data_IF_005434828438
#
_entry.id   IF_005434828438
#
_cell.length_a   1.000
_cell.length_b   1.000
_cell.length_c   1.000
_cell.angle_alpha   90.00
_cell.angle_beta   90.00
_cell.angle_gamma   90.00
#
_symmetry.space_group_name_H-M   'P 1'
#
loop_
_entity.id
_entity.type
_entity.pdbx_description
1 polymer ?
#
# COMPACT_ATOMS: atom_id res chain seq x y z
N UNK A 1 -32.87 -19.12 -3.51
CA UNK A 1 -32.03 -18.60 -2.22
C UNK A 1 -31.15 -19.62 -2.80
N UNK A 2 -29.59 -18.99 -2.48
CA UNK A 2 -28.36 -19.21 -2.65
C UNK A 2 -27.57 -19.54 -1.40
N UNK A 3 -28.02 -21.48 -1.16
CA UNK A 3 -27.19 -21.86 0.09
C UNK A 3 -25.93 -21.48 -0.13
N UNK A 4 -25.26 -20.61 1.01
CA UNK A 4 -23.94 -20.01 1.26
C UNK A 4 -23.00 -21.30 1.54
N UNK A 5 -22.89 -22.59 0.39
CA UNK A 5 -21.91 -23.58 1.25
C UNK A 5 -20.82 -22.67 1.38
N UNK A 6 -20.28 -22.22 2.38
CA UNK A 6 -19.29 -22.18 3.06
C UNK A 6 -18.72 -23.76 3.83
N UNK A 7 -17.37 -24.21 3.01
CA UNK A 7 -16.99 -25.27 3.56
C UNK A 7 -15.85 -24.80 4.91
N UNK A 8 -15.75 -24.92 5.62
CA UNK A 8 -14.94 -24.76 6.71
C UNK A 8 -14.02 -25.17 6.34
N UNK A 9 -12.70 -24.50 6.58
CA UNK A 9 -11.09 -25.29 6.15
C UNK A 9 -11.11 -26.38 7.26
N UNK A 10 -10.75 -27.09 7.34
CA UNK A 10 -9.94 -28.36 8.07
C UNK A 10 -9.40 -28.28 9.34
N UNK A 11 -8.12 -26.74 9.15
CA UNK A 11 -7.23 -26.55 9.51
C UNK A 11 -7.88 -23.97 10.15
N UNK A 12 -9.18 -24.07 10.95
CA UNK A 12 -9.81 -23.03 10.34
C UNK A 12 -8.38 -21.72 11.62
N UNK A 13 -8.10 -22.43 12.26
CA UNK A 13 -7.34 -21.54 13.40
C UNK A 13 -5.93 -21.53 13.17
N UNK A 14 -5.40 -20.32 13.24
CA UNK A 14 -3.75 -19.68 12.79
C UNK A 14 -3.34 -18.86 14.67
N UNK A 15 -2.05 -19.72 14.77
CA UNK A 15 -1.41 -19.04 15.96
C UNK A 15 0.06 -18.54 15.09
N UNK A 16 0.40 -17.05 15.70
CA UNK A 16 1.66 -16.74 15.16
C UNK A 16 2.32 -16.65 16.41
N UNK A 17 4.12 -16.64 16.89
CA UNK A 17 4.20 -16.68 17.80
C UNK A 17 6.09 -16.27 17.55
N UNK A 18 6.65 -15.34 18.78
CA UNK A 18 7.90 -15.17 17.98
C UNK A 18 8.85 -15.34 19.32
N UNK A 19 9.74 -16.34 18.70
CA UNK A 19 10.95 -16.28 19.77
C UNK A 19 11.77 -15.67 20.04
N UNK A 20 12.77 -15.35 21.13
CA UNK A 20 14.09 -15.07 21.42
C UNK A 20 14.70 -14.15 20.61
N UNK A 21 14.96 -14.97 19.42
CA UNK A 21 15.80 -14.07 18.17
C UNK A 21 15.03 -13.43 17.21
N UNK A 22 13.77 -13.30 17.34
CA UNK A 22 12.78 -12.43 16.80
C UNK A 22 12.51 -13.38 15.79
N UNK A 23 12.37 -14.36 15.96
CA UNK A 23 11.87 -15.35 14.65
C UNK A 23 10.75 -16.08 14.40
N UNK A 24 9.88 -15.60 13.40
CA UNK A 24 8.21 -15.73 13.82
C UNK A 24 7.82 -17.22 13.39
N UNK A 25 7.43 -17.63 14.24
CA UNK A 25 6.34 -19.49 13.85
C UNK A 25 5.10 -18.96 13.44
N UNK A 26 4.54 -19.92 12.62
CA UNK A 26 3.11 -20.08 12.45
C UNK A 26 2.62 -21.41 12.33
N UNK A 27 0.99 -21.34 13.24
CA UNK A 27 0.53 -23.35 13.28
C UNK A 27 -0.39 -22.61 12.84
N UNK A 28 -0.99 -24.29 12.02
CA UNK A 28 -2.54 -24.05 11.27
C UNK A 28 -3.15 -25.30 12.21
N UNK A 29 -4.11 -24.59 13.18
CA UNK A 29 -4.66 -25.96 13.86
C UNK A 29 -6.41 -26.02 13.93
N UNK A 30 -6.73 -27.42 13.99
CA UNK A 30 -8.03 -28.04 13.86
C UNK A 30 -9.16 -27.28 14.84
N UNK A 31 -8.66 -27.13 16.21
CA UNK A 31 -9.67 -26.81 17.06
C UNK A 31 -8.92 -25.49 18.01
N UNK A 32 -10.12 -25.06 18.81
CA UNK A 32 -9.98 -24.02 19.66
C UNK A 32 -8.70 -24.86 20.99
N UNK A 33 -9.27 -25.86 21.19
CA UNK A 33 -8.41 -26.95 22.41
C UNK A 33 -6.80 -27.06 21.42
N UNK A 34 -6.56 -27.30 20.85
CA UNK A 34 -5.40 -27.65 19.98
C UNK A 34 -4.35 -26.41 19.67
N UNK A 35 -5.42 -24.68 19.33
CA UNK A 35 -4.70 -23.75 19.39
C UNK A 35 -4.11 -23.58 21.01
N UNK A 36 -5.09 -23.71 22.13
CA UNK A 36 -4.38 -23.56 23.29
C UNK A 36 -3.19 -24.24 23.93
N UNK A 37 -3.79 -25.64 23.73
CA UNK A 37 -2.49 -26.43 24.18
C UNK A 37 -1.32 -25.82 23.54
N UNK A 38 -1.22 -25.87 22.30
CA UNK A 38 0.07 -25.19 20.96
C UNK A 38 0.52 -24.04 21.73
N UNK A 39 -0.56 -23.13 22.30
CA UNK A 39 0.06 -21.87 23.03
C UNK A 39 0.55 -22.10 24.10
N UNK A 40 0.44 -22.75 25.47
CA UNK A 40 0.90 -23.05 26.11
C UNK A 40 2.50 -23.50 26.09
N UNK A 41 2.33 -24.38 24.94
CA UNK A 41 3.60 -25.03 24.62
C UNK A 41 5.04 -24.10 24.28
N UNK A 42 4.63 -22.90 23.77
CA UNK A 42 5.33 -22.25 22.77
C UNK A 42 5.51 -21.06 24.22
N UNK A 43 4.41 -20.55 24.99
CA UNK A 43 5.21 -20.33 25.99
C UNK A 43 5.93 -20.90 27.43
N UNK A 44 5.35 -21.84 26.99
CA UNK A 44 6.15 -22.75 28.16
C UNK A 44 7.76 -22.75 27.51
N UNK A 45 8.51 -22.99 26.23
CA UNK A 45 9.11 -22.92 25.15
C UNK A 45 10.01 -21.06 25.67
N UNK A 46 9.40 -20.17 25.74
CA UNK A 46 9.82 -18.85 26.10
C UNK A 46 9.57 -18.32 25.05
N UNK A 47 8.60 -18.73 23.86
CA UNK A 47 8.24 -17.75 22.80
C UNK A 47 6.89 -16.23 23.27
N UNK A 48 6.57 -15.89 22.75
CA UNK A 48 5.60 -14.38 22.86
C UNK A 48 4.42 -14.60 21.54
N UNK A 49 3.55 -15.24 22.01
CA UNK A 49 2.26 -15.19 20.89
C UNK A 49 1.95 -13.93 20.83
N UNK A 50 2.18 -13.64 19.58
CA UNK A 50 1.53 -12.73 18.62
C UNK A 50 0.22 -12.26 18.54
N UNK A 51 -0.24 -13.43 17.84
CA UNK A 51 -1.63 -13.52 17.31
C UNK A 51 -2.36 -14.85 17.55
N UNK A 52 -3.62 -14.88 17.65
CA UNK A 52 -4.43 -16.35 17.88
C UNK A 52 -5.92 -15.82 17.32
N UNK A 53 -6.24 -16.27 16.36
CA UNK A 53 -7.48 -16.14 15.69
C UNK A 53 -7.73 -17.50 14.85
N UNK A 54 -9.21 -17.35 14.76
CA UNK A 54 -9.63 -18.23 13.60
C UNK A 54 -10.34 -17.34 12.62
N UNK A 55 -9.81 -18.08 11.72
CA UNK A 55 -9.57 -17.29 9.82
C UNK A 55 -11.03 -17.09 9.37
N UNK A 56 -12.25 -17.74 10.08
CA UNK A 56 -13.40 -17.65 9.57
C UNK A 56 -14.05 -15.95 10.08
N UNK A 57 -13.00 -15.66 11.20
CA UNK A 57 -13.61 -14.18 12.27
C UNK A 57 -12.99 -13.15 10.88
N UNK A 58 -12.01 -13.21 10.21
CA UNK A 58 -11.57 -12.17 9.35
C UNK A 58 -11.96 -12.30 8.19
N UNK A 59 -13.54 -12.08 7.75
CA UNK A 59 -13.97 -11.67 7.04
C UNK A 59 -13.82 -10.74 5.56
N UNK A 60 -13.57 -9.81 6.17
CA UNK A 60 -12.61 -8.41 5.71
C UNK A 60 -11.63 -8.78 5.22
N UNK A 61 -11.24 -9.07 4.15
CA UNK A 61 -9.60 -9.17 3.31
C UNK A 61 -9.85 -8.34 2.78
N UNK A 62 -9.23 -7.02 3.11
CA UNK A 62 -9.28 -5.63 2.51
C UNK A 62 -7.75 -5.98 1.83
N UNK A 63 -7.82 -6.40 0.47
CA UNK A 63 -6.37 -6.40 -0.67
C UNK A 63 -7.15 -4.66 -1.46
N UNK A 64 -5.73 -3.97 -0.44
CA UNK A 64 -5.29 -2.50 -1.22
C UNK A 64 -5.03 -3.03 -2.99
N UNK A 65 -5.87 -2.23 -3.91
CA UNK A 65 -5.56 -2.61 -4.94
C UNK A 65 -4.32 -2.36 -5.26
N UNK A 66 -3.49 -3.16 -5.87
CA UNK A 66 -1.82 -2.38 -6.61
C UNK A 66 -2.29 -0.78 -6.88
N UNK A 67 -1.56 -0.20 -6.55
CA UNK A 67 -1.29 1.32 -7.05
C UNK A 67 -1.11 1.39 -8.47
N UNK A 68 -2.23 1.86 -9.16
CA UNK A 68 -1.77 1.45 -10.46
C UNK A 68 -0.88 3.05 -10.94
N UNK A 69 -0.87 3.56 -12.46
CA UNK A 69 -0.26 4.29 -13.40
C UNK A 69 -1.67 5.51 -13.56
N UNK A 70 -3.07 4.60 -13.37
CA UNK A 70 -4.43 5.18 -13.25
C UNK A 70 -4.66 6.03 -12.41
N UNK A 71 -4.28 5.60 -10.86
CA UNK A 71 -4.61 6.15 -9.37
C UNK A 71 -3.34 7.23 -9.29
N UNK A 72 -2.03 7.34 -10.09
CA UNK A 72 -1.19 8.48 -10.12
C UNK A 72 -1.37 9.54 -10.58
N UNK A 73 -2.12 8.94 -12.08
CA UNK A 73 -2.63 10.25 -13.12
C UNK A 73 -3.66 10.95 -12.17
N UNK A 74 -4.87 10.06 -11.97
CA UNK A 74 -5.94 10.66 -11.14
C UNK A 74 -5.57 11.86 -10.04
N UNK A 75 -4.50 11.07 -9.28
CA UNK A 75 -4.23 12.21 -8.15
C UNK A 75 -3.35 13.26 -8.14
N UNK A 76 -2.40 13.19 -9.95
CA UNK A 76 -1.84 14.18 -9.97
C UNK A 76 -2.68 15.38 -10.90
N UNK A 77 -3.79 15.07 -11.76
CA UNK A 77 -4.66 15.36 -12.08
C UNK A 77 -5.60 16.44 -11.09
N UNK A 78 -5.98 15.83 -9.98
CA UNK A 78 -6.19 16.50 -9.22
C UNK A 78 -6.19 17.43 -8.10
N UNK A 79 -5.08 17.50 -8.08
CA UNK A 79 -4.02 18.11 -7.50
C UNK A 79 -3.75 19.34 -8.30
N UNK A 80 -3.26 19.16 -8.92
CA UNK A 80 -3.32 20.38 -10.78
C UNK A 80 -4.89 20.88 -11.07
N UNK A 81 -5.78 20.33 -11.06
CA UNK A 81 -7.03 21.16 -10.94
C UNK A 81 -7.27 21.73 -9.93
N UNK A 82 -7.43 21.16 -7.93
CA UNK A 82 -7.13 22.23 -7.25
C UNK A 82 -6.31 23.77 -7.26
N UNK A 83 -4.81 23.61 -7.70
CA UNK A 83 -4.12 24.38 -8.22
C UNK A 83 -4.88 25.67 -9.23
N UNK A 84 -5.36 25.15 -9.94
CA UNK A 84 -6.40 25.94 -10.77
C UNK A 84 -6.89 26.94 -10.51
N UNK A 85 -8.02 25.91 -9.85
CA UNK A 85 -9.43 26.25 -8.90
C UNK A 85 -8.87 27.79 -7.76
N UNK A 86 -7.74 27.43 -7.55
CA UNK A 86 -7.06 28.01 -6.63
C UNK A 86 -6.31 29.30 -7.02
N UNK A 87 -6.31 29.54 -8.13
CA UNK A 87 -5.59 30.59 -9.27
C UNK A 87 -4.08 30.66 -8.94
N UNK A 88 -3.39 30.03 -8.66
CA UNK A 88 -2.08 30.00 -8.63
C UNK A 88 -1.06 31.04 -9.57
N UNK A 89 -0.68 31.51 -9.70
CA UNK A 89 0.19 32.36 -10.69
C UNK A 89 1.51 31.02 -11.47
N UNK A 90 1.92 30.05 -10.58
CA UNK A 90 2.57 28.77 -11.41
C UNK A 90 2.28 28.23 -10.12
N UNK A 91 2.40 26.46 -11.20
CA UNK A 91 1.55 25.51 -10.40
C UNK A 91 2.87 24.89 -10.29
N UNK A 92 3.73 23.94 -9.19
CA UNK A 92 4.60 23.34 -9.01
C UNK A 92 3.81 22.00 -7.55
N UNK A 93 3.76 20.46 -8.54
CA UNK A 93 3.27 20.05 -7.72
C UNK A 93 4.86 18.76 -7.80
N UNK A 94 4.63 18.62 -5.98
CA UNK A 94 5.83 17.68 -5.74
C UNK A 94 5.07 16.50 -4.98
N UNK A 95 5.97 15.55 -5.63
CA UNK A 95 5.43 14.16 -5.67
C UNK A 95 6.13 13.78 -3.96
N UNK A 96 6.25 13.07 -3.07
CA UNK A 96 6.68 12.40 -2.03
C UNK A 96 6.34 10.86 -2.46
N UNK A 97 7.69 10.24 -2.29
CA UNK A 97 7.23 8.47 -2.27
C UNK A 97 7.96 7.74 -1.09
N UNK A 98 7.51 6.50 -0.32
CA UNK A 98 7.41 5.90 0.50
C UNK A 98 8.97 5.40 0.51
N UNK A 99 9.43 5.37 -0.18
CA UNK A 99 11.22 5.82 -0.45
C UNK A 99 11.82 6.78 -0.19
N UNK A 100 11.79 7.87 0.78
CA UNK A 100 12.25 9.42 0.46
C UNK A 100 12.39 10.28 -0.23
N UNK A 101 12.05 9.96 -1.65
CA UNK A 101 12.15 10.24 -2.74
C UNK A 101 11.29 11.63 -3.06
N UNK A 102 11.42 12.67 -3.54
CA UNK A 102 10.50 13.93 -3.97
C UNK A 102 10.80 14.16 -5.43
N UNK A 103 9.81 13.63 -6.10
CA UNK A 103 9.99 14.57 -7.79
C UNK A 103 8.98 15.88 -8.05
N UNK A 104 9.43 16.54 -8.52
CA UNK A 104 8.90 18.01 -9.20
C UNK A 104 8.44 18.08 -10.34
N UNK A 105 6.90 18.08 -10.92
CA UNK A 105 6.08 18.55 -11.87
C UNK A 105 5.91 20.22 -12.37
N UNK A 106 6.62 20.86 -12.75
CA UNK A 106 5.91 21.95 -12.97
C UNK A 106 5.34 22.18 -14.66
N UNK A 107 4.15 22.93 -14.18
CA UNK A 107 3.67 24.00 -15.49
C UNK A 107 4.56 24.89 -16.24
N UNK A 108 5.03 24.98 -17.15
CA UNK A 108 6.25 25.93 -17.67
C UNK A 108 5.36 26.42 -19.49
N UNK A 109 5.68 27.81 -19.85
CA UNK A 109 5.27 27.91 -21.30
C UNK A 109 5.32 27.16 -22.18
N UNK A 110 6.43 26.17 -21.90
CA UNK A 110 6.92 25.30 -22.99
C UNK A 110 6.27 24.16 -22.97
N UNK A 111 5.69 23.70 -21.82
CA UNK A 111 4.87 22.21 -21.37
C UNK A 111 5.30 22.16 -19.98
N UNK A 112 4.74 20.80 -19.70
CA UNK A 112 5.10 20.18 -18.63
C UNK A 112 6.77 19.70 -18.32
N UNK A 113 7.55 19.93 -17.19
CA UNK A 113 8.62 19.49 -16.77
C UNK A 113 8.59 19.17 -15.69
N UNK A 114 9.82 17.88 -15.15
CA UNK A 114 10.39 16.95 -14.09
C UNK A 114 11.56 17.20 -14.32
N UNK A 115 11.86 17.58 -12.77
CA UNK A 115 13.24 17.51 -12.69
C UNK A 115 14.37 16.28 -12.98
N UNK A 116 13.58 15.09 -12.85
CA UNK A 116 14.24 13.53 -14.07
C UNK A 116 14.01 13.37 -14.94
N UNK A 117 13.81 14.84 -16.43
CA UNK A 117 13.62 14.49 -17.74
C UNK A 117 14.09 15.85 -17.84
N UNK A 118 15.16 15.56 -18.93
CA UNK A 118 15.84 17.02 -19.79
C UNK A 118 14.70 17.67 -20.93
N UNK A 119 13.50 17.17 -20.89
CA UNK A 119 12.84 17.18 -22.29
C UNK A 119 11.76 17.68 -21.44
N UNK A 120 10.48 18.63 -21.84
CA UNK A 120 8.85 18.80 -22.05
C UNK A 120 8.16 17.81 -22.70
N UNK A 121 6.55 17.76 -21.70
CA UNK A 121 5.68 16.86 -22.05
C UNK A 121 4.90 17.76 -22.46
N UNK A 122 3.63 17.47 -23.40
CA UNK A 122 2.78 18.47 -23.79
C UNK A 122 1.25 18.42 -22.95
N UNK A 123 1.43 17.27 -21.99
CA UNK A 123 0.03 17.39 -21.45
C UNK A 123 0.10 16.62 -19.72
N UNK A 124 -0.15 16.82 -18.99
CA UNK A 124 0.29 16.17 -17.68
C UNK A 124 0.12 14.83 -17.64
N UNK A 125 -0.71 13.97 -17.94
CA UNK A 125 -0.78 12.31 -18.26
C UNK A 125 0.43 11.66 -18.49
N UNK A 126 0.87 12.54 -19.34
CA UNK A 126 2.01 11.66 -20.13
C UNK A 126 3.24 12.00 -19.28
N UNK A 127 3.96 13.04 -18.71
CA UNK A 127 4.43 12.90 -17.69
C UNK A 127 3.98 12.40 -16.60
N UNK A 128 3.02 12.27 -16.45
CA UNK A 128 2.95 11.47 -14.93
C UNK A 128 2.92 9.97 -15.33
N UNK A 129 2.56 9.61 -16.26
CA UNK A 129 2.90 8.12 -16.88
C UNK A 129 4.50 7.75 -16.76
N UNK A 130 5.11 8.19 -17.75
CA UNK A 130 6.32 8.27 -17.75
C UNK A 130 7.52 8.66 -16.54
N UNK A 131 6.68 9.53 -15.45
CA UNK A 131 7.11 9.33 -14.11
C UNK A 131 6.91 7.93 -13.33
N UNK A 132 6.30 7.62 -13.68
CA UNK A 132 5.54 6.83 -12.22
C UNK A 132 6.10 5.31 -13.16
N UNK A 133 6.19 5.43 -14.55
CA UNK A 133 6.67 4.09 -15.03
C UNK A 133 8.16 4.06 -14.81
N UNK A 134 8.95 4.89 -15.05
CA UNK A 134 10.20 5.19 -15.79
C UNK A 134 10.94 5.64 -14.94
N UNK A 135 11.08 6.26 -13.72
CA UNK A 135 12.07 7.14 -12.44
C UNK A 135 11.51 6.86 -11.43
N UNK A 136 9.80 7.36 -11.15
CA UNK A 136 9.39 7.04 -9.75
C UNK A 136 10.61 5.51 -9.11
N UNK A 137 10.70 5.96 -8.14
CA UNK A 137 11.42 4.93 -7.10
C UNK A 137 10.38 4.91 -5.76
N UNK A 138 9.54 4.19 -5.39
CA UNK A 138 8.51 3.86 -4.39
C UNK A 138 7.19 4.17 -4.77
N UNK A 139 6.15 3.96 -3.81
CA UNK A 139 4.90 4.98 -3.77
C UNK A 139 4.48 6.13 -3.57
N UNK A 140 4.21 7.01 -4.42
CA UNK A 140 3.38 7.95 -4.13
C UNK A 140 2.66 7.69 -2.67
N UNK A 141 3.19 8.65 -1.57
CA UNK A 141 2.76 8.91 -0.29
C UNK A 141 1.81 10.23 -0.32
N UNK A 142 2.18 11.49 -0.65
CA UNK A 142 1.86 12.90 -0.41
C UNK A 142 1.97 13.58 -1.77
N UNK A 143 0.98 14.34 -2.72
CA UNK A 143 1.36 14.99 -3.83
C UNK A 143 0.72 16.60 -3.08
N UNK A 144 1.42 17.72 -3.27
CA UNK A 144 1.65 19.09 -2.56
C UNK A 144 1.71 19.85 -3.47
N UNK A 145 1.06 21.01 -3.48
CA UNK A 145 1.14 22.48 -4.44
C UNK A 145 1.95 23.20 -3.80
N UNK A 146 3.22 23.16 -4.65
CA UNK A 146 3.90 24.35 -4.23
C UNK A 146 4.12 25.83 -4.83
#
# INVERSE_FOLDING_TARGET
>A
MNENIFNKPEKPFLLLAEDSEHSISYHWLESEEELQEVALELKDGGCRIIEAIEIGSCRNVEIKPDYLVDDFIEEINSAYDKANELKFDSVILSIDTDAEETYHINDTPDGFQCDEFDYYFDDLDSIAEALFVERMVGKPVEIRIE
#
